data_IF_423277435756
#
_entry.id   IF_423277435756
#
_cell.length_a   1.000
_cell.length_b   1.000
_cell.length_c   1.000
_cell.angle_alpha   90.00
_cell.angle_beta   90.00
_cell.angle_gamma   90.00
#
_symmetry.space_group_name_H-M   'P 1'
#
loop_
_entity.id
_entity.type
_entity.pdbx_description
1 polymer ?
#
# COMPACT_ATOMS: atom_id res chain seq x y z
N UNK A 1 48.62 14.60 2.34
CA UNK A 1 49.46 13.43 2.92
C UNK A 1 48.32 12.26 2.23
N UNK A 2 48.54 11.52 1.45
CA UNK A 2 47.73 10.69 0.06
C UNK A 2 47.29 8.86 0.95
N UNK A 3 45.91 9.48 0.40
CA UNK A 3 44.67 7.97 0.95
C UNK A 3 45.44 6.73 0.91
N UNK A 4 45.78 6.24 2.06
CA UNK A 4 45.96 4.21 1.74
C UNK A 4 44.62 3.98 0.60
N UNK A 5 45.06 3.41 -0.48
CA UNK A 5 44.38 2.89 -1.65
C UNK A 5 43.77 1.46 -0.79
N UNK A 6 42.92 1.41 -0.88
CA UNK A 6 42.26 -0.35 -0.54
C UNK A 6 42.78 -1.07 -0.97
N UNK A 7 43.85 -1.83 -0.80
CA UNK A 7 44.77 -3.44 -1.49
C UNK A 7 43.10 -4.66 -0.80
N UNK A 8 42.95 -3.86 -1.85
CA UNK A 8 41.93 -5.47 -2.11
C UNK A 8 42.97 -6.81 -1.62
N UNK A 9 42.99 -7.45 -0.44
CA UNK A 9 43.11 -8.89 0.01
C UNK A 9 42.98 -9.86 -1.40
N UNK A 10 43.82 -10.30 -2.33
CA UNK A 10 43.16 -11.73 -2.47
C UNK A 10 42.38 -12.67 -1.78
N UNK A 11 41.18 -12.28 -2.32
CA UNK A 11 40.46 -13.16 -0.97
C UNK A 11 40.04 -14.67 -2.27
N UNK A 12 40.26 -15.42 -1.42
CA UNK A 12 40.23 -17.36 -1.47
C UNK A 12 38.70 -16.95 -2.43
N UNK A 13 39.04 -17.36 -3.65
CA UNK A 13 37.08 -17.54 -4.64
C UNK A 13 37.14 -18.96 -3.66
N UNK A 14 35.73 -18.70 -3.66
CA UNK A 14 35.05 -19.72 -2.77
C UNK A 14 35.14 -20.83 -4.28
N UNK A 15 35.52 -22.42 -3.56
CA UNK A 15 35.45 -23.14 -5.03
C UNK A 15 34.07 -23.47 -5.06
N UNK A 16 34.39 -23.31 -6.82
CA UNK A 16 33.37 -23.42 -7.99
C UNK A 16 33.49 -24.96 -8.15
N UNK A 17 32.43 -26.05 -8.31
CA UNK A 17 31.85 -26.86 -8.58
C UNK A 17 30.98 -26.94 -10.05
N UNK A 18 31.92 -27.65 -11.34
CA UNK A 18 31.77 -27.80 -12.48
C UNK A 18 31.17 -28.69 -12.85
N UNK A 19 29.95 -28.99 -13.47
CA UNK A 19 29.70 -30.38 -14.53
C UNK A 19 28.78 -29.76 -15.65
N UNK A 20 28.62 -31.57 -16.20
CA UNK A 20 27.55 -31.20 -17.63
C UNK A 20 26.26 -31.22 -17.04
N UNK A 21 25.29 -30.42 -18.06
CA UNK A 21 23.85 -30.70 -17.93
C UNK A 21 23.54 -32.35 -18.16
N UNK A 22 23.13 -33.21 -17.30
CA UNK A 22 22.81 -34.16 -17.93
C UNK A 22 21.49 -34.56 -19.30
N UNK A 23 20.63 -32.83 -18.86
CA UNK A 23 19.69 -32.69 -20.10
C UNK A 23 20.22 -32.39 -21.54
N UNK A 24 21.19 -31.56 -21.68
CA UNK A 24 21.18 -31.24 -22.25
C UNK A 24 22.71 -30.97 -23.13
N UNK A 25 23.70 -31.06 -22.08
CA UNK A 25 25.38 -31.31 -21.94
C UNK A 25 26.04 -29.64 -21.66
N UNK A 26 25.48 -28.60 -21.20
CA UNK A 26 26.06 -27.47 -21.24
C UNK A 26 26.37 -27.06 -19.90
N UNK A 27 27.75 -26.57 -19.86
CA UNK A 27 28.63 -26.74 -18.63
C UNK A 27 27.56 -25.51 -17.39
N UNK A 28 27.24 -26.67 -16.53
CA UNK A 28 26.46 -25.86 -15.02
C UNK A 28 27.84 -25.97 -13.80
N UNK A 29 27.54 -24.54 -13.39
CA UNK A 29 28.65 -24.15 -12.17
C UNK A 29 27.39 -24.07 -11.43
N UNK A 30 28.24 -24.38 -9.50
CA UNK A 30 27.51 -24.43 -8.58
C UNK A 30 28.45 -23.45 -7.53
N UNK A 31 28.03 -22.26 -7.01
CA UNK A 31 28.75 -21.11 -6.36
C UNK A 31 28.65 -21.37 -5.00
N UNK A 32 27.20 -21.96 -4.19
CA UNK A 32 27.20 -22.24 -2.97
C UNK A 32 27.55 -23.81 -2.43
N UNK A 33 28.95 -24.24 -2.72
CA UNK A 33 28.95 -25.52 -2.43
C UNK A 33 28.58 -26.01 -0.52
N UNK A 34 28.32 -27.02 -0.95
CA UNK A 34 27.85 -27.73 0.25
C UNK A 34 26.38 -27.42 0.94
N UNK A 35 25.94 -26.16 0.06
CA UNK A 35 25.01 -25.52 0.41
C UNK A 35 23.31 -25.94 -0.81
N UNK A 36 23.71 -26.08 -2.05
CA UNK A 36 23.17 -26.13 -2.90
C UNK A 36 22.84 -27.29 -3.04
N UNK A 37 21.63 -27.78 -3.54
CA UNK A 37 20.50 -29.20 -3.55
C UNK A 37 20.11 -29.58 -4.59
N UNK A 38 19.81 -28.37 -5.70
CA UNK A 38 19.12 -28.74 -6.88
C UNK A 38 19.49 -27.34 -7.86
N UNK A 39 19.90 -27.60 -9.29
CA UNK A 39 20.18 -26.24 -10.05
C UNK A 39 19.74 -26.23 -11.17
N UNK A 40 18.85 -25.03 -11.46
CA UNK A 40 17.81 -24.97 -13.00
C UNK A 40 18.83 -24.59 -13.94
N UNK A 41 19.22 -25.50 -14.93
CA UNK A 41 20.38 -25.22 -16.05
C UNK A 41 19.91 -24.02 -17.12
N UNK A 42 20.84 -23.09 -17.31
CA UNK A 42 20.52 -22.09 -17.92
C UNK A 42 20.09 -22.10 -19.22
N UNK A 43 20.71 -23.26 -19.97
CA UNK A 43 20.36 -23.30 -21.35
C UNK A 43 19.35 -24.16 -21.38
N UNK A 44 18.69 -24.67 -20.94
CA UNK A 44 17.44 -25.87 -21.20
C UNK A 44 16.41 -26.15 -20.05
N UNK A 45 16.68 -25.37 -19.17
CA UNK A 45 15.88 -25.23 -17.86
C UNK A 45 15.34 -26.59 -17.60
N UNK A 46 15.98 -27.37 -17.43
CA UNK A 46 16.09 -28.99 -17.09
C UNK A 46 16.48 -28.70 -15.53
N UNK A 47 16.04 -29.35 -14.56
CA UNK A 47 16.07 -29.12 -12.68
C UNK A 47 16.84 -30.65 -12.57
N UNK A 48 17.84 -29.92 -12.08
CA UNK A 48 19.08 -31.15 -11.81
C UNK A 48 19.14 -31.30 -10.19
N UNK A 49 19.45 -32.23 -9.66
CA UNK A 49 19.59 -32.88 -8.37
C UNK A 49 21.34 -33.02 -8.04
N UNK A 50 21.64 -31.92 -7.37
CA UNK A 50 23.41 -32.10 -7.09
C UNK A 50 23.51 -32.37 -6.29
N UNK A 51 23.00 -33.27 -5.33
CA UNK A 51 23.15 -33.94 -4.36
C UNK A 51 23.54 -35.45 -4.37
N UNK A 52 22.83 -36.10 -5.50
CA UNK A 52 22.98 -37.27 -6.45
C UNK A 52 24.10 -37.32 -7.78
N UNK A 53 24.72 -38.19 -7.02
CA UNK A 53 26.36 -38.70 -7.96
C UNK A 53 25.62 -38.91 -9.48
N UNK A 54 24.79 -39.43 -9.31
CA UNK A 54 24.26 -39.48 -10.99
C UNK A 54 24.03 -37.97 -11.94
N UNK A 55 23.58 -36.92 -10.84
CA UNK A 55 23.03 -35.91 -11.34
C UNK A 55 21.53 -36.24 -12.27
N UNK A 56 20.53 -36.66 -11.01
CA UNK A 56 19.27 -36.72 -11.44
C UNK A 56 18.42 -36.06 -11.88
N UNK A 57 17.71 -35.91 -12.96
CA UNK A 57 16.96 -34.77 -13.50
C UNK A 57 15.39 -34.65 -12.51
N UNK A 58 15.26 -33.23 -11.51
CA UNK A 58 14.22 -33.12 -10.81
C UNK A 58 12.90 -33.14 -11.34
N UNK A 59 13.34 -32.15 -12.77
CA UNK A 59 12.52 -31.63 -13.80
C UNK A 59 13.03 -31.61 -14.85
N UNK A 60 12.45 -31.90 -15.95
CA UNK A 60 12.52 -31.89 -17.62
C UNK A 60 12.64 -30.75 -17.97
N UNK A 61 13.71 -30.58 -19.18
CA UNK A 61 13.92 -29.36 -19.81
C UNK A 61 13.01 -28.48 -20.46
N UNK A 62 12.93 -27.09 -20.42
CA UNK A 62 11.48 -26.96 -20.93
C UNK A 62 11.82 -26.11 -22.24
N UNK A 63 10.49 -26.83 -23.65
CA UNK A 63 11.32 -26.34 -25.08
C UNK A 63 11.76 -25.26 -25.19
N UNK A 64 11.17 -24.14 -24.55
CA UNK A 64 11.57 -22.91 -24.74
C UNK A 64 11.88 -22.20 -23.13
N UNK A 65 13.22 -21.42 -22.90
CA UNK A 65 13.12 -20.65 -21.69
C UNK A 65 11.82 -19.67 -21.77
N UNK A 66 11.06 -19.67 -21.39
CA UNK A 66 10.13 -18.60 -21.08
C UNK A 66 10.12 -17.34 -20.29
N UNK A 67 11.44 -17.06 -19.35
CA UNK A 67 10.82 -16.01 -18.16
C UNK A 67 12.90 -15.59 -18.13
N UNK A 68 13.52 -14.06 -17.96
CA UNK A 68 14.39 -13.81 -18.28
C UNK A 68 14.51 -13.07 -16.38
N UNK A 69 15.41 -13.58 -16.18
CA UNK A 69 16.08 -12.58 -15.04
C UNK A 69 16.53 -11.13 -15.40
N UNK A 70 15.43 -9.80 -14.66
CA UNK A 70 15.94 -8.92 -14.72
C UNK A 70 17.50 -8.58 -14.04
N UNK A 71 17.79 -8.98 -12.79
CA UNK A 71 19.17 -9.43 -12.58
C UNK A 71 20.01 -10.07 -13.13
N UNK A 72 20.62 -10.43 -13.60
CA UNK A 72 21.30 -11.36 -14.45
C UNK A 72 22.05 -12.74 -13.12
N UNK A 73 22.20 -14.00 -13.24
CA UNK A 73 22.12 -14.95 -12.64
C UNK A 73 24.39 -14.71 -12.43
N UNK A 74 24.79 -14.54 -11.46
CA UNK A 74 26.19 -14.48 -10.98
C UNK A 74 26.79 -12.88 -10.88
N UNK A 75 25.29 -11.48 -10.96
CA UNK A 75 25.08 -10.90 -10.74
C UNK A 75 25.86 -10.25 -9.05
N UNK A 76 26.50 -9.72 -8.49
CA UNK A 76 27.40 -9.17 -7.84
C UNK A 76 26.51 -7.73 -7.21
N UNK A 77 25.95 -7.32 -5.91
CA UNK A 77 25.55 -6.22 -5.74
C UNK A 77 25.45 -6.22 -3.62
N UNK A 78 25.62 -5.05 -3.30
CA UNK A 78 25.47 -4.95 -2.09
C UNK A 78 24.12 -3.89 -1.64
N UNK A 79 23.56 -5.03 -0.95
CA UNK A 79 22.31 -4.54 -0.08
C UNK A 79 22.58 -4.43 1.14
N UNK A 80 21.74 -3.59 1.80
CA UNK A 80 22.24 -3.23 3.44
C UNK A 80 24.09 -3.34 4.28
N UNK A 81 24.86 -3.18 3.29
CA UNK A 81 26.00 -3.15 3.70
C UNK A 81 26.60 -4.31 3.42
N UNK A 82 26.17 -5.32 2.98
CA UNK A 82 26.40 -6.87 2.89
C UNK A 82 26.37 -6.87 1.28
N UNK A 83 27.55 -7.67 0.60
CA UNK A 83 27.24 -8.20 -0.86
C UNK A 83 26.97 -9.63 -0.79
N UNK A 84 25.97 -9.74 -1.54
CA UNK A 84 25.18 -10.97 -2.56
C UNK A 84 25.64 -10.91 -4.24
N UNK A 85 25.75 -12.50 -4.24
CA UNK A 85 25.60 -13.14 -5.58
C UNK A 85 24.17 -13.35 -5.77
N UNK A 86 23.62 -13.12 -6.98
CA UNK A 86 22.36 -13.55 -7.17
C UNK A 86 22.62 -14.74 -8.05
N UNK A 87 22.36 -15.76 -7.42
CA UNK A 87 22.56 -17.49 -7.79
C UNK A 87 21.82 -17.80 -7.95
N UNK A 88 20.04 -17.71 -7.72
CA UNK A 88 19.11 -18.25 -8.40
C UNK A 88 17.80 -17.15 -8.79
N UNK A 89 16.74 -17.82 -9.58
CA UNK A 89 16.08 -17.08 -9.90
C UNK A 89 14.44 -17.97 -10.50
N UNK A 90 13.01 -18.06 -10.02
CA UNK A 90 12.33 -18.30 -9.74
C UNK A 90 11.32 -17.72 -10.41
N UNK A 91 10.13 -18.25 -11.13
CA UNK A 91 9.15 -17.49 -11.43
C UNK A 91 7.84 -18.49 -11.00
N UNK A 92 7.30 -18.00 -10.17
CA UNK A 92 5.80 -18.53 -8.81
C UNK A 92 4.64 -17.83 -9.67
N UNK A 93 3.18 -18.63 -9.79
CA UNK A 93 2.31 -17.70 -10.10
C UNK A 93 0.99 -18.56 -8.60
N UNK A 94 0.14 -17.51 -8.65
CA UNK A 94 -0.94 -18.66 -7.61
C UNK A 94 -1.76 -19.22 -8.09
N UNK A 95 -2.33 -19.89 -7.29
CA UNK A 95 -3.41 -21.13 -8.16
C UNK A 95 -4.29 -21.06 -8.87
N UNK A 96 -4.40 -20.09 -9.57
CA UNK A 96 -5.53 -19.60 -10.89
C UNK A 96 -4.45 -19.53 -11.83
N UNK A 97 -3.10 -19.38 -11.92
CA UNK A 97 -2.39 -18.65 -12.99
C UNK A 97 -2.59 -17.69 -13.14
N UNK A 98 -3.59 -16.87 -12.81
CA UNK A 98 -3.60 -15.19 -13.06
C UNK A 98 -2.53 -14.14 -13.04
N UNK A 99 -1.85 -14.46 -11.79
CA UNK A 99 -0.99 -13.47 -10.99
C UNK A 99 0.63 -14.11 -11.18
N UNK A 100 1.32 -13.71 -11.06
CA UNK A 100 2.78 -14.22 -11.44
C UNK A 100 3.73 -13.06 -11.39
N UNK A 101 4.83 -13.78 -9.99
CA UNK A 101 5.43 -12.84 -9.37
C UNK A 101 7.43 -13.79 -9.64
N UNK A 102 8.28 -12.70 -9.63
CA UNK A 102 9.92 -13.60 -9.75
C UNK A 102 10.51 -13.25 -8.29
N UNK A 103 11.34 -14.22 -8.37
CA UNK A 103 12.11 -14.12 -6.98
C UNK A 103 13.60 -14.77 -7.07
N UNK A 104 14.44 -13.46 -6.65
CA UNK A 104 15.47 -13.99 -6.96
C UNK A 104 16.61 -14.49 -5.54
N UNK A 105 17.13 -15.45 -5.74
CA UNK A 105 18.01 -16.42 -4.73
C UNK A 105 19.21 -15.34 -4.49
N UNK A 106 19.21 -15.08 -3.21
CA UNK A 106 20.83 -14.00 -3.40
C UNK A 106 22.18 -15.01 -2.45
N UNK A 107 22.83 -14.91 -2.14
CA UNK A 107 24.15 -16.20 -1.85
C UNK A 107 25.02 -15.08 -1.35
N UNK A 108 25.61 -15.36 -0.10
CA UNK A 108 26.69 -14.59 0.60
C UNK A 108 26.86 -15.84 1.78
N UNK A 109 28.85 -16.18 1.08
CA UNK A 109 29.44 -16.88 2.04
C UNK A 109 29.51 -17.39 3.45
N UNK A 110 29.49 -16.12 3.81
CA UNK A 110 29.29 -15.57 5.61
C UNK A 110 27.69 -15.39 5.80
N UNK A 111 27.18 -15.21 5.32
CA UNK A 111 25.23 -14.59 5.63
C UNK A 111 24.04 -15.23 5.55
N UNK A 112 25.00 -16.67 4.37
CA UNK A 112 23.63 -17.08 4.02
C UNK A 112 22.84 -16.96 2.84
N UNK A 113 21.92 -17.09 2.84
CA UNK A 113 20.94 -16.92 2.04
C UNK A 113 20.34 -15.57 2.13
N UNK A 114 19.76 -15.05 1.22
CA UNK A 114 18.39 -13.79 0.66
C UNK A 114 17.44 -13.62 -0.17
N UNK A 115 16.40 -13.45 -0.23
CA UNK A 115 15.62 -12.65 -1.29
C UNK A 115 15.18 -11.67 -1.56
N UNK A 116 15.43 -11.55 -2.72
CA UNK A 116 14.39 -10.14 -3.43
C UNK A 116 13.49 -11.05 -4.35
N UNK A 117 12.00 -10.80 -4.16
CA UNK A 117 10.83 -10.79 -4.67
C UNK A 117 10.48 -9.55 -5.58
N UNK A 118 10.03 -9.97 -6.67
CA UNK A 118 9.70 -8.55 -7.89
C UNK A 118 8.22 -8.89 -8.04
N UNK A 119 7.16 -8.02 -8.00
CA UNK A 119 5.46 -8.18 -8.79
C UNK A 119 5.67 -7.06 -9.45
N UNK A 120 5.27 -6.95 -10.65
CA UNK A 120 5.11 -5.46 -11.20
C UNK A 120 5.74 -3.97 -10.77
N UNK A 121 7.34 -4.63 -10.63
CA UNK A 121 8.20 -3.64 -10.52
C UNK A 121 8.28 -2.82 -8.81
N UNK A 122 7.80 -3.71 -7.97
CA UNK A 122 7.67 -3.33 -7.13
C UNK A 122 8.75 -4.67 -6.24
N UNK A 123 9.56 -4.38 -5.03
CA UNK A 123 10.67 -5.20 -4.58
C UNK A 123 10.76 -5.25 -3.02
N UNK A 124 10.73 -6.73 -2.63
CA UNK A 124 10.56 -6.41 -1.21
C UNK A 124 12.18 -7.12 -1.14
N UNK A 125 12.58 -6.77 0.04
CA UNK A 125 14.43 -8.30 0.47
C UNK A 125 13.27 -8.68 1.54
N UNK A 126 14.16 -10.14 1.75
CA UNK A 126 12.81 -11.33 2.31
C UNK A 126 14.26 -11.89 2.90
N UNK A 127 13.68 -12.37 4.02
CA UNK A 127 14.88 -13.19 4.91
C UNK A 127 13.99 -14.52 5.78
N UNK A 128 14.22 -15.38 5.62
CA UNK A 128 13.45 -16.55 6.74
C UNK A 128 13.85 -16.18 8.40
N UNK A 129 12.76 -15.98 8.80
CA UNK A 129 12.61 -15.64 9.96
C UNK A 129 13.35 -16.80 11.23
N UNK A 130 14.21 -15.94 12.21
CA UNK A 130 14.87 -16.88 12.94
C UNK A 130 14.23 -17.44 14.15
N UNK A 131 13.00 -16.95 14.92
CA UNK A 131 11.67 -17.66 15.22
C UNK A 131 10.64 -17.42 14.66
N UNK A 132 9.53 -18.74 14.95
CA UNK A 132 8.20 -18.81 14.44
C UNK A 132 7.35 -17.48 14.92
N UNK A 133 6.75 -16.86 14.32
CA UNK A 133 5.71 -15.68 14.43
C UNK A 133 4.89 -17.15 15.13
N UNK A 134 4.10 -15.75 16.53
CA UNK A 134 2.58 -16.05 16.67
C UNK A 134 1.48 -15.95 16.07
N UNK A 135 0.55 -16.67 15.49
CA UNK A 135 -0.74 -16.29 15.27
C UNK A 135 -1.60 -15.65 16.05
N UNK A 136 -1.35 -14.35 16.31
CA UNK A 136 -2.63 -13.72 16.95
C UNK A 136 -4.05 -14.07 17.12
N UNK A 137 -4.63 -15.38 16.39
CA UNK A 137 -6.00 -15.17 16.38
C UNK A 137 -6.20 -15.36 14.90
N UNK A 138 -7.52 -15.37 14.45
CA UNK A 138 -8.16 -15.04 13.26
C UNK A 138 -7.67 -13.82 12.42
N UNK A 139 -6.79 -14.21 11.32
CA UNK A 139 -6.60 -13.03 10.57
C UNK A 139 -5.52 -12.23 11.16
N UNK A 140 -4.62 -12.71 11.63
CA UNK A 140 -3.72 -11.90 12.50
C UNK A 140 -2.05 -12.57 12.91
N UNK A 141 -1.16 -11.98 12.44
CA UNK A 141 0.13 -12.79 13.00
C UNK A 141 1.33 -11.79 13.67
N UNK A 142 1.91 -12.42 14.82
CA UNK A 142 2.71 -11.21 15.64
C UNK A 142 4.16 -11.78 15.44
N UNK A 143 5.44 -11.09 15.49
CA UNK A 143 6.11 -11.02 15.02
C UNK A 143 7.29 -10.13 15.88
N UNK A 144 7.86 -10.67 17.02
CA UNK A 144 9.41 -9.69 17.54
C UNK A 144 8.43 -8.22 18.13
N UNK A 145 6.86 -8.96 18.24
CA UNK A 145 5.73 -7.51 19.32
C UNK A 145 5.39 -6.32 18.17
N UNK A 146 5.60 -6.27 17.11
CA UNK A 146 4.61 -6.48 15.85
C UNK A 146 3.58 -7.01 15.15
N UNK A 147 2.91 -6.18 15.12
CA UNK A 147 1.16 -7.12 14.42
C UNK A 147 1.18 -7.00 13.14
N UNK A 148 1.03 -8.06 12.47
CA UNK A 148 0.85 -8.04 10.77
C UNK A 148 -0.95 -8.44 10.76
N UNK A 149 -1.35 -8.17 9.40
CA UNK A 149 -2.89 -8.22 9.49
C UNK A 149 -2.99 -9.34 8.56
N UNK A 150 -3.58 -10.44 8.23
CA UNK A 150 -4.25 -11.37 6.92
C UNK A 150 -4.10 -10.42 5.56
N UNK A 151 -3.18 -10.21 4.69
CA UNK A 151 -3.76 -9.85 3.30
C UNK A 151 -4.04 -11.04 2.24
N UNK A 152 -3.07 -11.98 2.13
CA UNK A 152 -3.66 -12.58 1.49
C UNK A 152 -3.53 -14.19 1.94
N UNK A 153 -4.37 -15.27 1.24
CA UNK A 153 -4.43 -16.56 1.84
C UNK A 153 -4.00 -17.64 0.06
N UNK A 154 -3.51 -18.11 -0.10
CA UNK A 154 -3.94 -18.92 -1.28
C UNK A 154 -2.50 -20.05 -1.42
N UNK A 155 -2.45 -20.38 -2.91
CA UNK A 155 -1.28 -21.10 -3.33
C UNK A 155 -0.49 -20.56 -4.40
N UNK A 156 0.78 -20.96 -3.69
CA UNK A 156 2.01 -20.71 -4.85
C UNK A 156 2.53 -21.72 -5.15
N UNK A 157 2.72 -21.87 -6.95
CA UNK A 157 2.87 -23.06 -7.70
C UNK A 157 4.42 -22.28 -8.41
N UNK A 158 5.41 -22.93 -8.93
CA UNK A 158 6.26 -22.58 -9.04
C UNK A 158 6.43 -23.38 -10.44
N UNK A 159 6.45 -21.97 -12.08
CA UNK A 159 6.53 -22.41 -13.18
C UNK A 159 7.35 -22.33 -13.72
N UNK A 160 8.55 -21.83 -13.11
CA UNK A 160 10.01 -21.79 -13.99
C UNK A 160 11.16 -21.50 -12.92
N UNK A 161 12.66 -22.13 -13.01
CA UNK A 161 13.68 -21.88 -12.49
C UNK A 161 14.80 -21.85 -13.36
N UNK A 162 15.65 -20.89 -12.85
CA UNK A 162 16.99 -20.89 -13.15
C UNK A 162 17.99 -20.70 -12.19
N UNK A 163 19.64 -21.95 -12.13
CA UNK A 163 20.68 -21.53 -11.19
C UNK A 163 20.52 -22.22 -10.07
N UNK A 164 20.69 -21.84 -9.26
CA UNK A 164 20.93 -22.74 -7.53
C UNK A 164 19.88 -22.90 -6.64
N UNK A 165 19.67 -23.90 -6.02
CA UNK A 165 18.16 -23.56 -4.94
C UNK A 165 19.36 -24.60 -3.89
N UNK A 166 19.21 -24.00 -2.72
CA UNK A 166 19.42 -24.86 -1.48
C UNK A 166 18.30 -25.81 -0.96
N UNK A 167 17.18 -26.57 -1.43
CA UNK A 167 16.25 -27.20 -1.49
C UNK A 167 15.77 -27.68 -2.98
N UNK A 168 15.39 -29.16 -3.03
CA UNK A 168 15.05 -29.90 -3.97
C UNK A 168 13.58 -29.35 -5.27
N UNK A 169 14.03 -27.82 -6.08
CA UNK A 169 12.58 -27.48 -6.38
C UNK A 169 12.73 -27.92 -7.32
N UNK A 170 10.95 -28.30 -7.37
CA UNK A 170 10.53 -28.70 -8.69
C UNK A 170 9.94 -27.83 -9.37
N UNK A 171 9.71 -27.90 -10.70
CA UNK A 171 8.49 -26.99 -11.68
C UNK A 171 7.69 -28.04 -11.27
N UNK A 172 6.10 -26.74 -11.08
CA UNK A 172 4.94 -27.57 -10.80
C UNK A 172 4.57 -27.49 -9.33
N UNK A 173 5.57 -27.25 -8.51
CA UNK A 173 5.60 -27.95 -7.06
C UNK A 173 4.26 -26.86 -7.12
N UNK A 174 3.47 -26.68 -5.82
CA UNK A 174 2.38 -25.59 -5.05
C UNK A 174 2.24 -25.66 -3.49
N UNK A 175 2.33 -24.61 -2.94
CA UNK A 175 2.71 -24.66 -1.36
C UNK A 175 1.06 -23.77 -1.05
N UNK A 176 1.06 -24.01 0.40
CA UNK A 176 0.02 -22.73 0.55
C UNK A 176 0.80 -21.74 1.13
N UNK A 177 0.16 -20.71 0.54
CA UNK A 177 0.83 -19.30 1.20
C UNK A 177 -0.28 -18.25 2.34
N UNK A 178 0.32 -17.73 3.08
CA UNK A 178 -0.52 -16.98 3.80
C UNK A 178 0.30 -15.65 4.41
N UNK A 179 0.36 -14.29 3.56
CA UNK A 179 0.57 -13.05 3.46
C UNK A 179 -0.08 -12.25 4.41
N UNK A 180 0.91 -11.53 5.65
CA UNK A 180 0.59 -10.90 6.25
C UNK A 180 1.30 -9.38 6.60
N UNK A 181 0.53 -8.41 6.28
CA UNK A 181 1.21 -6.98 6.03
C UNK A 181 1.47 -6.44 7.13
N UNK A 182 1.99 -5.06 7.48
CA UNK A 182 2.13 -4.39 8.41
C UNK A 182 3.30 -3.12 7.51
N UNK A 183 3.25 -2.45 6.46
CA UNK A 183 4.03 -1.48 6.01
C UNK A 183 4.76 -1.10 6.19
N UNK A 184 5.87 -1.14 6.07
CA UNK A 184 6.64 -1.83 5.10
C UNK A 184 6.47 -3.16 4.91
N UNK A 185 6.59 -3.96 6.06
CA UNK A 185 7.03 -5.30 5.81
C UNK A 185 6.02 -6.38 5.46
N UNK A 186 6.11 -7.29 5.26
CA UNK A 186 5.09 -8.13 4.93
C UNK A 186 5.89 -10.02 5.84
N UNK A 187 5.02 -10.55 6.44
CA UNK A 187 5.20 -11.90 6.83
C UNK A 187 4.55 -13.08 6.47
N UNK A 188 5.59 -13.63 5.36
CA UNK A 188 4.93 -14.78 4.67
C UNK A 188 5.28 -15.68 5.26
N UNK A 189 4.18 -17.08 5.25
CA UNK A 189 4.07 -18.58 5.96
C UNK A 189 3.71 -19.31 4.35
N UNK A 190 4.87 -19.68 4.47
CA UNK A 190 4.70 -21.04 3.41
C UNK A 190 4.39 -22.74 3.93
N UNK A 191 3.36 -23.60 3.57
CA UNK A 191 3.38 -24.82 4.02
C UNK A 191 3.00 -25.87 3.27
N UNK A 192 3.68 -26.47 3.34
CA UNK A 192 4.24 -28.08 2.99
C UNK A 192 3.34 -28.52 3.51
N UNK A 193 3.82 -30.05 2.49
CA UNK A 193 3.35 -31.24 3.80
C UNK A 193 4.61 -31.49 4.64
N UNK A 194 5.93 -31.02 4.49
CA UNK A 194 7.22 -31.41 4.77
C UNK A 194 7.21 -30.53 5.90
N UNK A 195 6.99 -29.03 5.82
CA UNK A 195 7.51 -28.21 6.91
C UNK A 195 6.64 -26.95 6.10
N UNK A 196 6.92 -26.29 7.38
CA UNK A 196 6.09 -24.74 7.36
C UNK A 196 7.91 -23.86 7.83
N UNK A 197 7.37 -22.77 7.09
CA UNK A 197 8.32 -21.65 6.86
C UNK A 197 7.84 -20.46 6.65
N UNK A 198 8.28 -19.84 7.95
CA UNK A 198 8.44 -18.17 7.54
C UNK A 198 9.66 -17.58 7.59
N UNK A 199 9.17 -16.18 6.47
CA UNK A 199 9.68 -15.29 6.29
C UNK A 199 9.05 -14.01 6.29
N UNK A 200 10.02 -13.23 6.73
CA UNK A 200 10.02 -11.52 6.67
C UNK A 200 10.12 -11.00 5.67
N UNK A 201 9.63 -10.11 4.90
CA UNK A 201 10.09 -9.18 3.92
C UNK A 201 9.96 -7.79 4.18
N UNK A 202 10.74 -6.69 3.68
CA UNK A 202 10.62 -5.87 3.45
C UNK A 202 10.48 -4.71 2.69
N UNK A 203 9.63 -3.99 1.87
CA UNK A 203 9.95 -3.01 0.84
C UNK A 203 11.06 -2.40 0.88
N UNK A 204 11.85 -2.66 -0.67
CA UNK A 204 12.75 -1.91 -1.00
C UNK A 204 12.62 -1.01 -2.45
N UNK A 205 12.66 0.28 -2.56
CA UNK A 205 12.98 0.89 -3.55
C UNK A 205 13.63 0.28 -4.83
N UNK A 206 12.78 0.12 -6.18
CA UNK A 206 13.97 -0.46 -7.41
C UNK A 206 15.18 0.29 -7.47
N UNK A 207 15.01 1.78 -7.16
CA UNK A 207 16.51 2.55 -7.40
C UNK A 207 17.46 2.16 -6.54
N UNK A 208 17.28 1.68 -5.30
CA UNK A 208 18.10 0.45 -4.27
C UNK A 208 18.79 -0.45 -5.25
N UNK A 209 17.44 -1.27 -5.37
CA UNK A 209 18.39 -2.61 -6.02
C UNK A 209 18.95 -2.33 -7.34
N UNK A 210 18.94 -1.50 -8.08
CA UNK A 210 19.44 -1.22 -9.71
C UNK A 210 20.62 -0.30 -9.39
N UNK A 211 20.59 0.27 -8.13
CA UNK A 211 22.08 0.85 -7.98
C UNK A 211 23.02 -0.01 -7.15
N UNK A 212 22.34 -1.18 -6.61
CA UNK A 212 23.31 -2.36 -5.72
C UNK A 212 23.86 -3.28 -6.92
N UNK A 213 22.95 -3.65 -7.77
CA UNK A 213 23.20 -4.72 -8.77
C UNK A 213 23.28 -4.29 -10.63
N UNK A 214 23.42 -2.95 -10.39
CA UNK A 214 23.23 -2.22 -12.21
C UNK A 214 23.44 -3.53 -12.98
N UNK A 215 21.86 -3.61 -13.35
CA UNK A 215 21.83 -4.54 -14.42
C UNK A 215 21.93 -3.95 -15.66
N UNK A 216 22.01 -4.67 -16.65
CA UNK A 216 22.27 -3.82 -18.01
C UNK A 216 21.22 -3.54 -18.37
N UNK A 217 20.45 -3.78 -18.10
CA UNK A 217 18.53 -4.03 -18.97
C UNK A 217 18.03 -3.06 -17.39
N UNK A 218 16.80 -2.39 -17.67
CA UNK A 218 16.46 -1.52 -16.89
C UNK A 218 15.28 -2.24 -15.99
N UNK A 219 15.07 -2.32 -14.67
CA UNK A 219 14.21 -2.90 -13.81
C UNK A 219 12.69 -2.61 -14.16
N UNK A 220 11.98 -3.78 -14.42
CA UNK A 220 10.44 -3.49 -14.54
C UNK A 220 9.74 -2.23 -13.97
N UNK A 221 9.09 -1.09 -14.68
CA UNK A 221 8.64 -0.48 -14.34
C UNK A 221 7.19 -0.45 -12.81
N UNK A 222 7.02 0.20 -11.78
CA UNK A 222 6.39 -0.01 -10.90
C UNK A 222 5.00 0.13 -12.03
N UNK A 223 3.97 -0.83 -11.69
CA UNK A 223 2.35 -0.60 -11.91
C UNK A 223 1.57 -0.33 -10.65
N UNK A 224 0.76 0.07 -10.08
CA UNK A 224 0.17 0.54 -9.50
C UNK A 224 0.72 0.91 -7.85
N UNK A 225 0.57 -0.01 -6.56
CA UNK A 225 0.16 -0.02 -5.40
C UNK A 225 0.47 -1.67 -4.96
N UNK A 226 2.02 -1.33 -4.19
CA UNK A 226 2.43 -2.68 -3.90
C UNK A 226 1.66 -2.80 -1.95
N UNK A 227 1.27 -3.65 -1.67
CA UNK A 227 0.82 -4.27 -0.17
C UNK A 227 1.45 -3.70 0.50
N UNK A 228 2.67 -3.52 0.36
CA UNK A 228 3.92 -3.69 1.39
C UNK A 228 4.20 -1.94 1.16
N UNK A 229 4.06 -1.51 0.35
CA UNK A 229 4.50 0.03 -0.09
C UNK A 229 4.10 0.94 1.12
N UNK A 230 5.30 1.78 1.35
CA UNK A 230 5.14 2.52 2.19
C UNK A 230 4.14 3.60 1.75
N UNK A 231 3.38 4.52 2.78
CA UNK A 231 2.37 4.99 2.57
C UNK A 231 3.16 6.50 2.61
N UNK A 232 3.70 7.26 1.25
CA UNK A 232 4.68 8.24 1.27
C UNK A 232 3.37 9.77 1.46
N UNK A 233 2.33 9.28 1.51
CA UNK A 233 1.51 10.86 2.19
C UNK A 233 1.06 10.53 3.63
N UNK A 234 1.81 9.89 4.46
CA UNK A 234 1.13 9.77 5.57
C UNK A 234 1.98 11.01 6.69
N UNK A 235 3.05 11.57 6.47
CA UNK A 235 3.14 12.35 6.46
C UNK A 235 2.88 13.94 6.29
N UNK A 236 2.31 13.92 4.81
CA UNK A 236 1.44 15.10 4.17
C UNK A 236 0.39 15.04 5.14
N UNK A 237 -0.31 13.86 5.55
CA UNK A 237 -1.94 13.73 6.14
C UNK A 237 -1.73 14.56 7.30
N UNK A 238 -0.72 14.28 8.13
CA UNK A 238 -0.02 14.88 9.63
C UNK A 238 -0.45 16.83 9.67
N UNK A 239 0.04 16.81 8.35
CA UNK A 239 0.27 18.52 7.88
C UNK A 239 -0.95 18.70 7.91
N UNK A 240 -1.39 18.26 6.77
CA UNK A 240 -3.40 18.67 6.35
C UNK A 240 -3.89 18.77 7.71
N UNK A 241 -4.30 17.31 8.66
CA UNK A 241 -5.03 17.84 9.35
C UNK A 241 -4.44 19.02 10.64
N UNK A 242 -3.06 19.56 10.47
CA UNK A 242 -2.59 20.35 11.66
C UNK A 242 -3.54 22.22 10.91
N UNK A 243 -3.34 22.41 9.62
CA UNK A 243 -3.70 23.22 9.01
C UNK A 243 -5.20 23.03 9.02
N UNK A 244 -5.82 22.27 8.90
CA UNK A 244 -7.16 21.46 8.95
C UNK A 244 -7.73 21.98 10.67
N UNK A 245 -7.15 22.23 11.41
CA UNK A 245 -7.19 22.79 12.82
C UNK A 245 -7.16 23.81 12.92
N UNK A 246 -5.70 24.48 12.34
CA UNK A 246 -5.77 25.68 12.29
C UNK A 246 -6.93 27.06 11.85
N UNK A 247 -7.60 26.22 10.15
CA UNK A 247 -8.36 26.82 10.00
C UNK A 247 -9.74 26.69 10.17
N UNK A 248 -10.01 25.84 11.01
CA UNK A 248 -11.16 25.65 12.05
C UNK A 248 -11.16 26.25 12.92
N UNK A 249 -10.03 26.99 13.44
CA UNK A 249 -9.91 27.50 14.75
C UNK A 249 -9.95 28.94 14.03
N UNK A 250 -9.64 29.22 13.11
CA UNK A 250 -9.44 30.52 12.66
C UNK A 250 -10.82 30.95 12.46
N UNK A 251 -11.27 30.19 11.93
CA UNK A 251 -12.98 30.30 11.43
C UNK A 251 -13.91 30.36 12.59
N UNK A 252 -13.65 29.43 14.03
CA UNK A 252 -14.26 29.82 15.51
C UNK A 252 -14.09 31.44 16.04
N UNK A 253 -13.13 31.81 15.49
CA UNK A 253 -12.39 33.29 15.88
C UNK A 253 -13.09 34.16 15.20
N UNK A 254 -12.86 34.03 14.12
CA UNK A 254 -14.04 35.17 13.05
C UNK A 254 -15.50 35.11 13.84
N UNK A 255 -15.62 34.01 14.02
CA UNK A 255 -17.65 34.02 13.95
C UNK A 255 -17.69 35.07 15.37
N UNK A 256 -16.91 33.77 16.50
CA UNK A 256 -17.02 35.10 17.84
C UNK A 256 -16.80 36.27 17.97
N UNK A 257 -15.90 36.80 16.99
CA UNK A 257 -15.53 37.76 17.05
C UNK A 257 -16.56 38.84 16.07
N UNK A 258 -17.35 37.80 15.44
CA UNK A 258 -18.29 39.01 14.57
C UNK A 258 -19.80 39.25 15.94
N UNK A 259 -19.79 37.74 16.23
CA UNK A 259 -21.06 37.79 17.27
C UNK A 259 -21.66 39.39 18.07
N UNK A 260 -20.49 39.98 18.64
CA UNK A 260 -21.28 41.52 19.44
C UNK A 260 -21.10 42.48 17.86
N UNK A 261 -20.96 42.33 16.83
CA UNK A 261 -21.05 43.22 15.78
C UNK A 261 -22.74 42.76 15.16
N UNK A 262 -22.89 41.29 15.11
CA UNK A 262 -24.26 41.21 15.04
C UNK A 262 -25.29 41.85 15.92
N UNK A 263 -26.46 42.78 14.59
CA UNK A 263 -27.30 43.54 15.79
C UNK A 263 -28.35 42.81 15.34
N UNK A 264 -28.69 42.00 16.73
CA UNK A 264 -29.87 41.53 17.00
C UNK A 264 -31.32 42.46 17.56
N UNK A 265 -31.71 43.15 17.42
CA UNK A 265 -32.96 44.39 17.31
C UNK A 265 -34.50 43.53 17.41
N UNK A 266 -35.19 44.24 18.06
CA UNK A 266 -36.62 43.95 17.47
C UNK A 266 -36.91 45.42 17.24
N UNK A 267 -37.20 45.59 15.84
CA UNK A 267 -37.43 46.78 15.68
C UNK A 267 -39.16 46.65 15.12
N UNK A 268 -40.07 45.96 15.35
CA UNK A 268 -41.61 45.87 15.40
C UNK A 268 -42.15 44.85 16.91
N UNK A 269 -42.88 45.35 16.92
CA UNK A 269 -43.48 44.12 17.67
C UNK A 269 -45.30 44.56 18.20
N UNK A 270 -46.28 43.57 17.47
CA UNK A 270 -47.73 44.19 17.88
C UNK A 270 -48.65 42.92 17.43
N UNK A 271 -49.15 42.87 18.44
CA UNK A 271 -50.69 41.96 18.42
C UNK A 271 -51.52 42.30 17.49
N UNK A 272 -52.20 41.71 16.61
CA UNK A 272 -53.58 41.73 15.74
C UNK A 272 -54.75 40.79 16.49
N UNK A 273 -55.67 41.10 16.45
CA UNK A 273 -56.89 40.45 16.50
C UNK A 273 -58.03 40.06 15.22
N UNK A 274 -57.71 39.00 15.32
CA UNK A 274 -58.71 38.65 13.73
C UNK A 274 -60.55 38.43 14.38
N UNK A 275 -60.94 39.34 13.47
CA UNK A 275 -62.18 39.02 13.51
C UNK A 275 -62.99 37.49 12.55
N UNK A 276 -63.72 36.72 13.36
CA UNK A 276 -63.81 35.74 12.99
C UNK A 276 -64.94 35.49 11.93
N UNK A 277 -65.53 36.18 11.19
CA UNK A 277 -66.76 36.82 10.65
C UNK A 277 -66.02 36.75 9.01
N UNK A 278 -65.14 36.94 9.13
CA UNK A 278 -64.27 37.66 7.70
C UNK A 278 -63.52 36.26 7.23
N UNK A 279 -63.47 35.97 6.27
CA UNK A 279 -62.44 35.14 5.21
C UNK A 279 -60.98 35.69 5.32
N UNK A 280 -60.55 37.01 5.09
CA UNK A 280 -59.89 37.59 5.30
C UNK A 280 -59.77 39.15 5.59
N UNK A 281 -58.67 39.67 6.41
CA UNK A 281 -58.71 40.69 6.99
C UNK A 281 -57.24 41.24 6.74
N UNK A 282 -56.88 42.54 6.60
CA UNK A 282 -55.73 43.33 6.07
C UNK A 282 -55.59 44.19 7.88
N UNK A 283 -54.13 43.76 7.54
CA UNK A 283 -53.95 44.71 8.56
C UNK A 283 -52.37 45.65 8.18
N UNK A 284 -52.54 47.22 8.72
CA UNK A 284 -51.81 48.39 8.40
C UNK A 284 -50.51 48.10 9.23
N UNK A 285 -49.57 48.12 9.54
CA UNK A 285 -48.90 48.45 10.74
C UNK A 285 -48.12 49.55 10.44
N UNK A 286 -47.58 50.29 12.00
CA UNK A 286 -47.03 51.47 11.67
C UNK A 286 -46.26 51.96 10.91
N UNK A 287 -45.12 52.41 10.19
CA UNK A 287 -43.98 52.15 10.11
C UNK A 287 -42.91 52.02 10.81
N UNK A 288 -41.56 51.27 10.64
CA UNK A 288 -40.40 51.37 11.64
C UNK A 288 -39.27 51.28 11.16
N UNK A 289 -38.34 51.96 11.21
CA UNK A 289 -37.15 52.37 10.85
C UNK A 289 -35.77 51.26 11.00
N UNK A 290 -35.05 50.95 9.50
CA UNK A 290 -34.02 49.82 9.76
C UNK A 290 -33.19 50.75 9.47
N UNK A 291 -32.49 50.76 11.02
CA UNK A 291 -31.01 51.80 11.09
C UNK A 291 -29.39 50.60 10.19
N UNK A 292 -28.98 51.18 9.64
CA UNK A 292 -27.88 50.30 9.26
C UNK A 292 -27.24 49.79 7.87
N UNK A 293 -26.47 49.07 7.57
CA UNK A 293 -26.22 48.30 6.64
C UNK A 293 -27.43 47.19 6.22
N UNK A 294 -27.45 46.71 5.05
CA UNK A 294 -28.08 45.54 4.49
C UNK A 294 -27.99 44.30 5.72
N UNK A 295 -28.72 44.32 5.93
CA UNK A 295 -29.09 42.89 7.31
C UNK A 295 -30.07 42.02 6.92
N UNK A 296 -30.50 40.93 7.47
CA UNK A 296 -31.99 40.45 7.51
C UNK A 296 -32.85 40.82 7.99
N UNK A 297 -33.93 40.81 7.76
CA UNK A 297 -35.08 40.98 8.46
C UNK A 297 -36.27 39.53 9.04
N UNK A 298 -35.62 39.03 9.73
CA UNK A 298 -36.72 38.03 10.69
C UNK A 298 -38.29 38.42 11.20
N UNK A 299 -38.77 37.33 10.56
CA UNK A 299 -40.74 37.77 10.79
C UNK A 299 -41.11 36.47 11.88
N UNK A 300 -41.13 36.55 13.02
CA UNK A 300 -41.67 35.54 14.21
C UNK A 300 -43.23 36.11 14.56
N UNK A 301 -44.07 35.10 13.98
CA UNK A 301 -45.60 34.97 14.01
C UNK A 301 -45.25 34.16 14.85
N UNK A 302 -46.50 34.91 16.10
CA UNK A 302 -46.90 33.65 16.86
C UNK A 302 -48.58 33.79 16.93
N UNK A 303 -49.24 32.27 16.55
CA UNK A 303 -50.52 32.35 16.62
C UNK A 303 -51.10 31.30 17.26
N UNK A 304 -52.53 31.11 18.54
CA UNK A 304 -52.99 30.37 19.00
C UNK A 304 -53.89 29.43 18.22
N UNK A 305 -53.74 28.82 17.32
CA UNK A 305 -54.53 28.47 16.42
C UNK A 305 -54.71 26.64 16.75
N UNK A 306 -55.98 26.09 17.26
CA UNK A 306 -56.41 24.78 17.40
C UNK A 306 -57.06 24.16 16.55
N UNK A 307 -56.58 23.17 15.67
CA UNK A 307 -57.06 22.40 14.45
C UNK A 307 -57.52 22.94 13.26
N UNK A 308 -57.20 24.48 12.77
CA UNK A 308 -57.00 24.79 12.18
C UNK A 308 -55.77 25.84 11.56
N UNK A 309 -55.65 26.23 10.81
CA UNK A 309 -54.40 26.90 9.93
C UNK A 309 -54.50 28.05 9.72
N UNK A 310 -53.59 29.10 9.60
CA UNK A 310 -53.74 30.56 9.09
C UNK A 310 -52.59 30.70 7.90
N UNK A 311 -53.32 31.35 7.01
CA UNK A 311 -52.24 32.14 5.95
C UNK A 311 -51.96 33.49 6.23
N UNK A 312 -50.42 33.39 6.04
CA UNK A 312 -50.45 35.28 6.14
C UNK A 312 -49.25 35.65 4.58
N UNK A 313 -50.06 36.65 3.97
CA UNK A 313 -49.13 37.62 3.56
C UNK A 313 -48.79 38.61 4.09
N UNK A 314 -47.89 38.98 4.07
CA UNK A 314 -46.82 39.99 4.79
C UNK A 314 -45.98 40.67 3.35
N UNK A 315 -46.69 41.99 3.15
CA UNK A 315 -45.84 42.87 2.38
C UNK A 315 -45.39 43.83 2.91
N UNK A 316 -43.88 43.70 2.73
CA UNK A 316 -42.99 45.21 3.43
C UNK A 316 -42.62 46.09 2.88
N UNK A 317 -43.23 47.67 2.63
CA UNK A 317 -43.12 48.54 1.96
C UNK A 317 -42.23 49.45 2.80
N UNK A 318 -41.76 49.90 1.16
CA UNK A 318 -40.33 51.05 1.31
C UNK A 318 -40.71 52.39 1.23
N UNK A 319 -41.17 53.64 2.23
CA UNK A 319 -41.73 54.59 2.50
C UNK A 319 -41.21 55.52 1.24
N UNK A 320 -40.37 55.47 1.35
CA UNK A 320 -39.25 56.38 0.48
C UNK A 320 -39.21 56.12 -1.37
N UNK A 321 -39.25 54.66 -1.19
CA UNK A 321 -38.43 54.38 -2.71
C UNK A 321 -40.00 53.29 -3.20
N UNK A 322 -41.19 53.16 -2.55
CA UNK A 322 -42.11 52.46 -2.95
C UNK A 322 -42.11 51.04 -3.77
N UNK A 323 -40.57 50.60 -2.66
CA UNK A 323 -40.20 49.17 -3.66
C UNK A 323 -41.47 48.02 -2.62
N UNK A 324 -41.52 46.96 -2.90
CA UNK A 324 -42.45 46.46 -2.40
C UNK A 324 -41.44 45.15 -2.12
N UNK A 325 -41.97 43.95 -1.34
CA UNK A 325 -41.40 42.81 -1.14
C UNK A 325 -42.37 42.40 -0.34
N UNK A 326 -43.17 41.37 -1.12
CA UNK A 326 -44.26 39.93 -0.78
C UNK A 326 -43.23 38.38 0.04
N UNK A 327 -43.80 38.59 0.90
CA UNK A 327 -43.83 36.92 1.64
C UNK A 327 -45.51 36.64 2.14
N UNK A 328 -45.29 34.75 1.52
CA UNK A 328 -46.13 34.61 2.25
C UNK A 328 -45.98 32.57 3.20
N UNK A 329 -46.43 32.80 4.02
CA UNK A 329 -46.32 31.74 4.79
C UNK A 329 -47.44 31.08 5.89
N UNK A 330 -48.17 29.81 5.56
CA UNK A 330 -49.21 29.03 6.46
C UNK A 330 -48.21 28.65 7.62
N UNK A 331 -48.93 28.81 8.64
CA UNK A 331 -48.78 27.79 9.82
C UNK A 331 -49.96 27.11 10.24
#
# INVERSE_FOLDING_TARGET
MAGDADKEVPGNKPPVKTFSCTSCGASVSVKALGQTVSVGCQSCGAVIDVTDENYRIISEAQKKIKFHPAIPLGKRGTLRGEKFEVIGFMVRTDGSGAYSWREYLLFNPYKGFRWLTEEKGHWNYVITTRKNPHAGGPGNAEYLGKAYQLYNRGEAKVIFVLGEFYWRVKVGETVKVEDYISPPEVLSREISPEEEIWSIGEYIEADTVYAAFKPDNPLPTKIGVAPTQPNQMAEAVKDIWKYTAIFVGLIFVIQFAMIPLSRNELVFHDTFNRTLDKATEKFVTPSFTLNGRETNLEFTVESPVDQSWIDLDIELVNERTGETREMSHGV
#
